data_IF_586475463531
#
_entry.id   IF_586475463531
#
_cell.length_a   1.000
_cell.length_b   1.000
_cell.length_c   1.000
_cell.angle_alpha   90.00
_cell.angle_beta   90.00
_cell.angle_gamma   90.00
#
_symmetry.space_group_name_H-M   'P 1'
#
loop_
_entity.id
_entity.type
_entity.pdbx_description
1 polymer ?
#
# COMPACT_ATOMS: atom_id res chain seq x y z
N UNK A 1 0.74 17.69 -18.46
CA UNK A 1 -0.16 16.93 -16.95
C UNK A 1 -0.24 15.32 -16.98
N UNK A 2 -0.53 14.90 -18.75
CA UNK A 2 -0.91 13.60 -18.29
C UNK A 2 0.46 12.11 -17.90
N UNK A 3 1.83 12.84 -18.71
CA UNK A 3 2.68 12.15 -18.22
C UNK A 3 3.07 12.68 -16.03
N UNK A 4 2.95 13.17 -15.81
CA UNK A 4 3.46 13.95 -14.36
C UNK A 4 2.47 12.99 -13.59
N UNK A 5 1.03 12.73 -13.99
CA UNK A 5 -0.30 12.31 -13.12
C UNK A 5 0.06 10.78 -13.11
N UNK A 6 0.47 9.88 -13.95
CA UNK A 6 0.95 8.45 -14.32
C UNK A 6 2.50 7.78 -13.24
N UNK A 7 3.31 8.98 -13.52
CA UNK A 7 4.52 9.37 -12.63
C UNK A 7 3.94 9.52 -10.94
N UNK A 8 3.26 10.60 -10.29
CA UNK A 8 2.70 10.36 -9.67
C UNK A 8 1.93 9.25 -8.58
N UNK A 9 1.21 9.01 -9.41
CA UNK A 9 0.66 7.28 -9.00
C UNK A 9 1.55 6.45 -8.82
N UNK A 10 2.66 5.99 -9.40
CA UNK A 10 4.27 4.92 -9.56
C UNK A 10 4.53 5.51 -8.15
N UNK A 11 4.91 6.69 -7.94
CA UNK A 11 5.70 7.50 -6.65
C UNK A 11 4.58 7.13 -5.72
N UNK A 12 3.43 7.31 -5.74
CA UNK A 12 2.62 6.79 -4.39
C UNK A 12 2.32 5.44 -3.99
N UNK A 13 2.07 4.53 -4.97
CA UNK A 13 2.45 3.07 -4.59
C UNK A 13 3.78 2.75 -3.67
N UNK A 14 4.95 3.56 -4.46
CA UNK A 14 6.28 3.28 -3.77
C UNK A 14 6.07 3.61 -2.44
N UNK A 15 5.73 4.94 -2.41
CA UNK A 15 5.29 5.25 -0.69
C UNK A 15 5.06 4.59 0.11
N UNK A 16 3.28 3.84 -0.31
CA UNK A 16 2.97 3.12 1.13
C UNK A 16 3.71 2.14 1.10
N UNK A 17 4.10 1.38 -0.32
CA UNK A 17 4.72 -0.14 0.56
C UNK A 17 6.11 0.43 1.37
N UNK A 18 6.54 1.60 1.27
CA UNK A 18 7.77 1.92 1.58
C UNK A 18 7.25 2.36 3.14
N UNK A 19 6.09 3.38 3.28
CA UNK A 19 6.07 3.18 4.64
C UNK A 19 4.97 2.35 5.15
N UNK A 20 4.70 1.18 4.86
CA UNK A 20 4.35 -0.05 5.34
C UNK A 20 5.65 -0.92 6.15
N UNK A 21 6.13 -0.83 4.76
CA UNK A 21 7.54 -1.75 5.60
C UNK A 21 8.40 -1.30 6.53
N UNK A 22 8.55 0.62 6.70
CA UNK A 22 9.39 0.91 7.71
C UNK A 22 8.38 0.89 9.14
N UNK A 23 7.01 0.91 9.06
CA UNK A 23 6.52 0.59 10.11
C UNK A 23 6.05 -0.65 10.60
N UNK A 24 6.05 -1.91 9.55
CA UNK A 24 6.48 -3.21 9.93
C UNK A 24 8.02 -3.51 11.09
N UNK A 25 9.13 -2.60 10.16
CA UNK A 25 9.80 -3.01 11.49
C UNK A 25 9.91 -1.77 12.44
N UNK A 26 8.65 -1.16 12.74
CA UNK A 26 8.97 -0.09 13.69
C UNK A 26 9.28 1.08 13.85
N UNK A 27 9.95 1.80 12.77
CA UNK A 27 10.49 2.77 12.68
C UNK A 27 9.73 3.82 11.59
N UNK A 28 8.44 3.24 10.82
CA UNK A 28 7.66 3.53 10.52
C UNK A 28 7.22 4.93 11.32
N UNK A 29 5.57 4.77 11.14
CA UNK A 29 4.78 6.21 11.47
C UNK A 29 4.31 6.21 13.26
N UNK A 30 4.49 7.52 13.96
CA UNK A 30 3.98 7.22 15.46
C UNK A 30 2.97 6.24 15.35
N UNK A 31 3.22 5.43 16.77
CA UNK A 31 2.33 4.40 17.23
C UNK A 31 0.52 4.69 17.14
N UNK A 32 0.54 6.88 17.42
CA UNK A 32 -0.70 7.41 17.55
C UNK A 32 -1.24 7.64 16.31
N UNK A 33 -0.99 7.22 15.35
CA UNK A 33 -1.56 7.04 13.94
C UNK A 33 -1.44 6.19 12.99
N UNK A 34 -2.53 5.32 12.83
CA UNK A 34 -3.12 4.28 12.28
C UNK A 34 -2.34 3.99 10.76
N UNK A 35 -1.80 2.79 11.05
CA UNK A 35 -0.25 2.16 9.68
C UNK A 35 -0.50 0.73 9.56
N UNK A 36 -1.04 0.43 8.30
CA UNK A 36 -1.17 -1.03 8.13
C UNK A 36 -0.02 -1.87 8.35
N UNK A 37 1.27 -1.18 8.19
CA UNK A 37 2.71 -1.65 8.50
C UNK A 37 2.58 -2.14 9.99
N UNK A 38 2.15 -1.34 10.42
CA UNK A 38 1.88 -1.51 12.19
C UNK A 38 0.87 -2.70 12.72
N UNK A 39 -0.13 -2.55 11.97
CA UNK A 39 -1.06 -3.53 12.14
C UNK A 39 -0.71 -5.25 11.78
N UNK A 40 0.37 -5.20 10.77
CA UNK A 40 1.07 -6.04 10.13
C UNK A 40 1.91 -7.33 11.08
N UNK A 41 2.47 -5.89 11.36
CA UNK A 41 3.87 -6.50 12.94
C UNK A 41 2.81 -6.31 14.47
N UNK A 42 1.54 -6.40 14.76
CA UNK A 42 0.99 -6.46 15.66
C UNK A 42 0.38 -7.76 15.59
N UNK A 43 -0.07 -7.89 14.31
CA UNK A 43 -0.70 -9.55 13.99
C UNK A 43 0.32 -10.45 14.15
N UNK A 44 1.31 -10.73 13.37
CA UNK A 44 2.44 -10.95 13.35
C UNK A 44 3.21 -11.67 14.85
N UNK A 45 2.90 -10.82 15.85
CA UNK A 45 3.24 -11.84 17.28
C UNK A 45 1.82 -12.61 17.76
N UNK A 46 0.84 -12.11 17.03
CA UNK A 46 -0.30 -13.36 17.30
C UNK A 46 -0.25 -14.44 16.41
N UNK A 47 0.66 -14.67 15.44
CA UNK A 47 0.56 -15.32 14.50
C UNK A 47 0.17 -16.75 15.40
N UNK A 48 1.06 -17.56 16.54
CA UNK A 48 1.46 -18.38 16.78
C UNK A 48 0.22 -18.65 18.16
N UNK A 49 -0.42 -17.46 18.50
CA UNK A 49 -1.06 -17.33 19.18
C UNK A 49 -2.32 -18.26 18.73
N UNK A 50 -2.66 -18.45 17.55
CA UNK A 50 -4.05 -18.90 17.24
C UNK A 50 -5.33 -17.45 16.24
N UNK A 51 -4.93 -16.26 16.71
CA UNK A 51 -5.11 -15.37 16.17
C UNK A 51 -4.85 -15.03 15.28
N UNK A 52 -5.10 -16.00 14.05
CA UNK A 52 -4.08 -15.50 12.54
C UNK A 52 -4.57 -14.70 11.72
N UNK A 53 -6.19 -14.22 11.71
CA UNK A 53 -6.83 -13.19 10.92
C UNK A 53 -6.31 -11.79 11.63
N UNK A 54 -5.43 -11.54 12.67
CA UNK A 54 -5.20 -10.53 12.98
C UNK A 54 -4.04 -9.82 12.14
N UNK A 55 -3.05 -11.24 11.29
CA UNK A 55 -2.13 -10.69 10.18
C UNK A 55 -3.05 -10.54 8.83
N UNK A 56 -3.26 -11.44 8.83
CA UNK A 56 -4.29 -11.94 7.53
C UNK A 56 -4.61 -10.38 7.04
N UNK A 57 -5.68 -9.68 7.79
CA UNK A 57 -6.59 -8.71 7.38
C UNK A 57 -5.91 -7.60 7.23
N UNK A 58 -4.70 -7.41 7.71
CA UNK A 58 -4.35 -5.92 7.21
C UNK A 58 -3.41 -6.30 5.90
N UNK A 59 -2.72 -7.60 5.96
CA UNK A 59 -1.89 -7.44 5.06
C UNK A 59 -2.82 -7.83 3.59
N UNK A 60 -3.77 -8.20 3.55
CA UNK A 60 -4.83 -8.25 2.71
C UNK A 60 -5.39 -6.93 2.22
N UNK A 61 -5.57 -6.18 2.56
CA UNK A 61 -5.77 -4.84 2.70
C UNK A 61 -5.11 -3.70 2.19
N UNK A 62 -3.37 -4.64 2.53
CA UNK A 62 -2.40 -3.57 2.17
C UNK A 62 -2.12 -3.94 0.98
N UNK A 63 -2.11 -5.40 0.53
CA UNK A 63 -2.06 -5.93 -1.05
C UNK A 63 -3.32 -5.15 -1.96
N UNK A 64 -4.46 -4.86 -1.34
CA UNK A 64 -5.92 -4.67 -2.47
C UNK A 64 -5.73 -3.28 -2.32
N UNK A 65 -4.95 -2.30 -1.12
CA UNK A 65 -4.77 -1.00 -1.56
C UNK A 65 -3.44 -0.70 -2.94
N UNK A 66 -2.33 -1.17 -2.34
CA UNK A 66 -1.39 -1.48 -3.11
C UNK A 66 -1.76 -1.67 -5.31
N UNK A 67 -2.60 -2.90 -5.24
CA UNK A 67 -3.27 -3.46 -6.44
C UNK A 67 -4.42 -2.25 -7.29
N UNK A 68 -5.42 -1.71 -6.20
CA UNK A 68 -5.94 -0.50 -6.14
C UNK A 68 -5.32 0.55 -6.64
N UNK A 69 -3.99 0.98 -6.23
CA UNK A 69 -3.47 1.98 -6.69
C UNK A 69 -2.60 1.98 -8.00
N UNK A 70 -2.12 0.65 -8.10
CA UNK A 70 -1.30 0.20 -9.42
C UNK A 70 -2.44 0.15 -10.59
N UNK A 71 -3.93 -0.31 -10.45
CA UNK A 71 -4.69 -0.57 -11.44
C UNK A 71 -5.28 1.43 -11.61
N UNK A 72 -5.67 1.93 -10.81
CA UNK A 72 -5.72 3.13 -10.73
C UNK A 72 -4.62 4.12 -12.09
N UNK A 73 -2.93 3.86 -12.01
CA UNK A 73 -2.00 4.33 -12.55
C UNK A 73 -2.40 3.65 -13.72
N UNK A 74 -2.23 2.79 -14.32
CA UNK A 74 -2.58 2.05 -15.27
C UNK A 74 -4.10 2.73 -16.10
N UNK A 75 -5.12 2.53 -15.57
CA UNK A 75 -5.70 3.30 -15.95
C UNK A 75 -5.76 4.67 -16.30
N UNK A 76 -5.21 5.35 -15.54
CA UNK A 76 -4.89 6.72 -16.39
C UNK A 76 -3.83 7.07 -17.07
N UNK A 77 -2.90 5.92 -17.38
CA UNK A 77 -1.95 5.92 -17.96
C UNK A 77 -2.89 5.63 -19.84
N UNK A 78 -3.99 4.95 -19.77
CA UNK A 78 -4.32 4.29 -20.75
C UNK A 78 -5.46 5.61 -21.30
N UNK A 79 -6.18 6.65 -19.94
CA UNK A 79 -6.81 7.54 -20.92
C UNK A 79 -5.69 8.72 -20.95
N UNK A 80 -4.55 8.98 -20.63
CA UNK A 80 -3.56 9.98 -21.11
C UNK A 80 -3.08 9.64 -22.04
N UNK A 81 -3.17 8.21 -22.46
CA UNK A 81 -1.82 8.34 -23.91
C UNK A 81 -2.84 8.68 -25.37
N UNK A 82 -2.03 9.65 -25.58
CA UNK A 82 -2.86 10.40 -26.64
C UNK A 82 -2.97 9.43 -27.97
N UNK A 83 -2.87 8.39 -28.15
CA UNK A 83 -2.68 7.57 -29.41
C UNK A 83 -3.72 6.98 -29.63
N UNK A 84 -4.78 7.20 -29.28
CA UNK A 84 -5.98 6.58 -29.60
C UNK A 84 -7.05 7.97 -30.60
N UNK A 85 -6.74 9.34 -30.37
CA UNK A 85 -6.76 9.80 -31.77
C UNK A 85 -5.97 10.53 -32.53
#
# INVERSE_FOLDING_TARGET
MGPVLVIATIHLAIAIITEATLSFLGVGVPVTSPSLGTLIRIGNDFLFSGEWWNTIFPGAALVLLVLSVNLLGDWLRDALNPRLN
#
